data_IF_635128223275
#
_entry.id   IF_635128223275
#
_cell.length_a   1.000
_cell.length_b   1.000
_cell.length_c   1.000
_cell.angle_alpha   90.00
_cell.angle_beta   90.00
_cell.angle_gamma   90.00
#
_symmetry.space_group_name_H-M   'P 1'
#
loop_
_entity.id
_entity.type
_entity.pdbx_description
1 polymer ?
#
# COMPACT_ATOMS: atom_id res chain seq x y z
N UNK A 1 0.24 0.38 -9.22
CA UNK A 1 2.04 1.28 -10.14
C UNK A 1 1.81 2.25 -8.86
N UNK A 2 0.93 3.44 -9.09
CA UNK A 2 0.80 5.06 -8.97
C UNK A 2 1.36 4.51 -7.26
N UNK A 3 0.75 3.75 -6.45
CA UNK A 3 1.65 4.08 -4.99
C UNK A 3 3.13 3.58 -4.94
N UNK A 4 3.51 2.93 -5.60
CA UNK A 4 4.80 2.77 -6.05
C UNK A 4 5.65 3.79 -6.23
N UNK A 5 5.49 4.21 -6.65
CA UNK A 5 5.78 5.66 -7.15
C UNK A 5 5.82 6.98 -6.22
N UNK A 6 4.50 6.94 -5.71
CA UNK A 6 4.28 7.94 -4.72
C UNK A 6 5.04 8.16 -3.19
N UNK A 7 4.84 6.53 -2.76
CA UNK A 7 5.08 6.40 -1.59
C UNK A 7 6.55 6.56 -1.10
N UNK A 8 7.18 5.62 -2.14
CA UNK A 8 8.29 5.06 -1.93
C UNK A 8 9.57 6.18 -2.92
N UNK A 9 9.14 6.86 -3.83
CA UNK A 9 9.65 7.73 -4.41
C UNK A 9 9.55 9.03 -4.06
N UNK A 10 8.52 9.91 -4.67
CA UNK A 10 7.89 11.21 -4.30
C UNK A 10 7.77 11.25 -3.12
N UNK A 11 7.36 10.18 -1.58
CA UNK A 11 7.23 11.16 -0.44
C UNK A 11 7.95 10.31 0.31
N UNK A 12 9.59 9.52 0.09
CA UNK A 12 10.48 8.99 0.81
C UNK A 12 9.94 8.28 1.79
N UNK A 13 8.82 7.50 1.45
CA UNK A 13 7.95 6.85 2.56
C UNK A 13 8.14 5.21 2.39
N UNK A 14 8.05 4.61 3.17
CA UNK A 14 7.50 2.81 3.04
C UNK A 14 6.30 2.95 2.76
N UNK A 15 5.46 2.09 1.82
CA UNK A 15 4.14 1.75 1.43
C UNK A 15 4.00 0.36 2.15
N UNK A 16 2.98 0.52 3.09
CA UNK A 16 2.49 -0.83 3.79
C UNK A 16 1.56 -1.09 2.87
N UNK A 17 1.35 -2.48 1.79
CA UNK A 17 0.92 -2.85 1.36
C UNK A 17 0.29 -4.62 1.74
N UNK A 18 -1.79 -4.64 1.81
CA UNK A 18 -2.11 -5.52 2.06
C UNK A 18 -1.89 -7.09 0.71
N UNK A 19 -1.09 -7.88 0.78
CA UNK A 19 -0.78 -8.62 0.07
C UNK A 19 -2.00 -9.69 -0.37
N UNK A 20 -3.13 -9.86 0.60
CA UNK A 20 -4.31 -10.18 0.40
C UNK A 20 -5.43 -10.16 -0.64
N UNK A 21 -4.74 -9.14 -1.52
CA UNK A 21 -5.66 -8.48 -3.04
C UNK A 21 -5.72 -9.41 -3.80
N UNK A 22 -6.17 -9.68 -4.67
CA UNK A 22 -6.63 -10.33 -5.42
C UNK A 22 -6.87 -10.36 -6.70
N UNK A 23 -6.85 -10.80 -8.13
CA UNK A 23 -7.45 -10.46 -9.58
C UNK A 23 -8.49 -10.03 -9.17
N UNK A 24 -9.16 -8.74 -9.73
CA UNK A 24 -10.21 -8.12 -10.16
C UNK A 24 -11.27 -9.39 -11.06
N UNK A 25 -12.50 -9.82 -10.82
CA UNK A 25 -13.56 -10.44 -11.88
C UNK A 25 -13.74 -9.75 -13.54
N UNK A 26 -13.19 -8.67 -13.24
CA UNK A 26 -13.15 -7.97 -14.61
C UNK A 26 -12.03 -8.07 -15.90
N UNK A 27 -11.16 -8.71 -14.65
CA UNK A 27 -10.55 -9.85 -15.76
C UNK A 27 -9.88 -11.40 -15.57
N UNK A 28 -10.96 -11.91 -15.34
CA UNK A 28 -10.82 -12.90 -14.88
C UNK A 28 -12.52 -14.15 -16.22
N UNK A 29 -12.04 -15.04 -16.59
CA UNK A 29 -13.03 -15.37 -17.25
C UNK A 29 -14.51 -16.16 -17.03
N UNK A 30 -13.96 -15.95 -15.56
CA UNK A 30 -15.20 -16.36 -14.81
C UNK A 30 -16.06 -15.40 -13.98
N UNK A 31 -15.50 -14.14 -14.63
CA UNK A 31 -16.79 -13.08 -13.76
C UNK A 31 -16.30 -13.12 -12.24
N UNK A 32 -15.68 -13.67 -11.64
CA UNK A 32 -15.23 -13.77 -10.42
C UNK A 32 -14.01 -13.36 -9.64
N UNK A 33 -13.92 -12.59 -8.76
CA UNK A 33 -12.54 -12.62 -8.54
C UNK A 33 -11.75 -13.72 -8.24
N UNK A 34 -10.18 -14.28 -8.90
CA UNK A 34 -9.52 -15.44 -8.32
C UNK A 34 -9.27 -15.64 -7.10
N UNK A 35 -10.06 -16.65 -6.39
CA UNK A 35 -9.88 -17.24 -5.20
C UNK A 35 -8.97 -17.50 -5.34
N UNK A 36 -7.86 -17.81 -3.95
CA UNK A 36 -6.14 -18.21 -3.23
C UNK A 36 -5.24 -18.06 -4.49
N UNK A 37 -5.30 -16.95 -5.54
CA UNK A 37 -4.56 -16.40 -5.86
C UNK A 37 -4.25 -14.90 -5.42
N UNK A 38 -3.37 -14.44 -4.52
CA UNK A 38 -3.37 -13.34 -3.58
C UNK A 38 -1.90 -12.60 -4.71
N UNK A 39 -1.45 -11.11 -4.37
CA UNK A 39 -0.56 -10.41 -4.63
C UNK A 39 0.68 -11.62 -5.21
N UNK A 40 1.60 -12.15 -4.36
CA UNK A 40 2.42 -13.03 -4.44
C UNK A 40 2.15 -14.26 -5.53
N UNK A 41 1.34 -14.18 -6.61
CA UNK A 41 0.95 -15.31 -7.20
C UNK A 41 1.33 -14.72 -8.45
N UNK A 42 1.14 -13.27 -8.44
CA UNK A 42 1.21 -12.55 -9.75
C UNK A 42 2.71 -11.48 -9.96
N UNK A 43 2.88 -11.45 -8.61
CA UNK A 43 4.05 -10.47 -8.67
C UNK A 43 4.89 -11.05 -7.14
N UNK A 44 6.77 -10.59 -7.91
CA UNK A 44 7.57 -11.37 -7.18
C UNK A 44 7.58 -10.47 -6.05
N UNK A 45 7.04 -10.32 -4.83
CA UNK A 45 7.08 -9.37 -3.52
C UNK A 45 8.55 -9.60 -3.18
N UNK A 46 9.29 -10.44 -3.39
CA UNK A 46 10.66 -9.84 -2.55
C UNK A 46 11.84 -9.50 -3.54
N UNK A 47 11.72 -9.66 -4.60
CA UNK A 47 12.14 -8.70 -5.38
C UNK A 47 11.90 -7.12 -5.61
N UNK A 48 10.47 -6.85 -5.17
CA UNK A 48 10.15 -6.12 -4.80
C UNK A 48 10.21 -5.02 -3.90
N UNK A 49 10.25 -5.88 -2.80
CA UNK A 49 11.34 -5.03 -1.54
C UNK A 49 12.49 -4.75 -1.72
N UNK A 50 13.72 -5.33 -2.40
CA UNK A 50 14.63 -5.33 -3.13
C UNK A 50 14.71 -3.74 -4.09
N UNK A 51 13.77 -3.34 -4.88
CA UNK A 51 13.39 -2.31 -5.80
C UNK A 51 13.14 -1.27 -5.25
N UNK A 52 11.99 -1.34 -4.00
CA UNK A 52 11.21 -0.35 -3.32
C UNK A 52 11.75 -0.47 -1.42
N UNK A 53 10.71 1.00 -1.30
CA UNK A 53 10.54 0.71 0.17
C UNK A 53 8.98 -0.09 0.49
N UNK A 54 9.08 -1.13 0.39
CA UNK A 54 7.75 -1.95 0.49
C UNK A 54 7.92 -2.86 1.93
N UNK A 55 6.51 -2.69 2.57
CA UNK A 55 6.27 -3.81 3.35
C UNK A 55 5.03 -4.41 3.51
N UNK A 56 5.13 -5.55 3.83
CA UNK A 56 3.76 -6.30 4.34
C UNK A 56 2.68 -5.45 5.29
N UNK A 57 1.60 -5.51 5.10
CA UNK A 57 0.32 -5.35 5.97
C UNK A 57 0.49 -6.15 7.29
N UNK A 58 0.46 -7.56 7.19
CA UNK A 58 0.46 -7.97 8.51
C UNK A 58 1.38 -8.13 9.56
N UNK A 59 2.74 -8.35 8.58
CA UNK A 59 3.82 -7.77 9.07
C UNK A 59 4.11 -6.31 9.35
N UNK A 60 3.61 -5.28 9.26
CA UNK A 60 3.50 -4.16 10.09
C UNK A 60 3.08 -3.87 11.22
N UNK A 61 1.58 -4.37 11.29
CA UNK A 61 0.84 -4.53 12.05
C UNK A 61 1.04 -5.50 13.41
N UNK A 62 2.14 -6.36 13.07
CA UNK A 62 2.86 -7.50 13.95
C UNK A 62 4.02 -6.34 14.54
N UNK A 63 4.36 -5.96 14.30
CA UNK A 63 5.20 -4.71 14.31
C UNK A 63 5.17 -3.73 15.06
N UNK A 64 4.19 -2.99 14.75
CA UNK A 64 3.41 -1.72 15.21
C UNK A 64 3.08 -2.02 16.17
N UNK A 65 2.30 -3.07 16.77
CA UNK A 65 1.92 -3.81 17.87
C UNK A 65 2.49 -3.92 18.89
N UNK A 66 4.04 -4.39 18.78
CA UNK A 66 4.89 -3.99 20.06
C UNK A 66 5.85 -3.33 20.15
N UNK A 67 5.87 -2.29 19.51
CA UNK A 67 6.00 -0.72 19.70
C UNK A 67 5.16 -0.07 20.43
N UNK A 68 4.38 -0.42 20.00
CA UNK A 68 3.58 0.19 21.42
C UNK A 68 3.14 0.04 22.54
N UNK A 69 4.11 -1.07 22.70
CA UNK A 69 4.01 -1.77 24.19
C UNK A 69 5.21 -0.30 24.59
N UNK A 70 5.52 0.77 24.07
CA UNK A 70 6.47 2.15 24.37
C UNK A 70 5.90 3.29 24.92
N UNK A 71 6.12 2.88 26.07
CA UNK A 71 5.53 4.63 27.06
C UNK A 71 4.70 5.78 25.95
N UNK A 72 3.58 6.07 26.41
CA UNK A 72 3.05 6.84 25.49
C UNK A 72 4.31 8.46 25.51
N UNK A 73 5.12 8.59 26.41
CA UNK A 73 5.70 9.76 26.41
C UNK A 73 6.93 9.88 25.38
N UNK A 74 6.58 8.82 24.70
CA UNK A 74 8.41 8.84 23.35
C UNK A 74 7.19 9.41 22.12
N UNK A 75 5.76 8.85 22.09
CA UNK A 75 4.99 9.48 20.71
C UNK A 75 4.05 10.95 20.81
N UNK A 76 4.49 11.51 21.45
CA UNK A 76 3.86 12.48 21.73
C UNK A 76 4.86 13.91 20.45
N UNK A 77 5.89 13.39 20.18
CA UNK A 77 6.52 14.36 19.23
C UNK A 77 6.21 14.08 17.69
N UNK A 78 5.56 12.97 17.64
CA UNK A 78 5.39 12.48 16.21
C UNK A 78 4.25 12.99 15.50
N UNK A 79 4.19 14.19 14.10
CA UNK A 79 3.13 14.73 14.00
C UNK A 79 2.44 13.48 12.63
N UNK A 80 3.29 13.02 12.33
CA UNK A 80 3.05 12.30 10.88
C UNK A 80 3.27 10.88 10.72
N UNK A 81 2.99 9.90 11.45
CA UNK A 81 3.61 8.71 11.63
C UNK A 81 2.93 8.07 10.17
N UNK A 82 1.55 8.38 10.21
CA UNK A 82 0.78 6.88 9.15
C UNK A 82 -0.23 7.52 8.32
N UNK A 83 -0.09 7.25 7.06
CA UNK A 83 -1.12 7.99 6.12
C UNK A 83 -1.67 6.11 5.98
N UNK A 84 -3.32 6.03 6.07
CA UNK A 84 -3.78 5.44 6.11
C UNK A 84 -4.80 5.27 4.91
N UNK A 85 -4.39 4.86 3.85
CA UNK A 85 -5.94 4.97 2.95
C UNK A 85 -6.59 3.72 2.78
N UNK A 86 -7.87 3.83 2.73
CA UNK A 86 -8.95 2.40 2.30
C UNK A 86 -9.52 2.38 1.42
N UNK A 87 -9.88 1.36 0.82
CA UNK A 87 -10.45 1.22 -0.70
C UNK A 87 -12.28 0.75 0.65
N UNK A 88 -12.88 1.79 0.07
CA UNK A 88 -14.10 1.67 0.64
C UNK A 88 -15.69 2.23 -0.68
N UNK A 89 -16.39 2.48 -0.07
CA UNK A 89 -17.85 3.33 -0.31
C UNK A 89 -16.65 4.67 -0.88
N UNK A 90 -16.43 4.53 -2.46
CA UNK A 90 -15.65 5.72 -3.01
C UNK A 90 -16.48 7.15 -2.65
N UNK A 91 -16.13 8.08 -2.42
CA UNK A 91 -16.80 9.76 -2.37
C UNK A 91 -16.77 9.79 -4.36
N UNK A 92 -17.63 10.41 -4.55
CA UNK A 92 -17.73 10.75 -5.98
C UNK A 92 -16.48 11.66 -6.47
N UNK A 93 -15.70 11.50 -5.77
CA UNK A 93 -14.74 12.56 -6.43
C UNK A 93 -13.18 12.29 -5.90
N UNK A 94 -13.07 11.17 -5.11
CA UNK A 94 -12.14 10.39 -4.64
C UNK A 94 -11.24 9.28 -5.56
N UNK A 95 -11.24 9.36 -6.80
CA UNK A 95 -10.81 8.70 -7.88
C UNK A 95 -9.12 8.44 -7.77
N UNK A 96 -9.19 7.13 -6.95
CA UNK A 96 -7.59 6.53 -6.78
C UNK A 96 -7.04 6.59 -8.44
N UNK A 97 -7.92 6.30 -9.08
CA UNK A 97 -7.33 7.20 -10.83
C UNK A 97 -6.27 8.25 -11.10
N UNK A 98 -6.27 9.02 -9.90
CA UNK A 98 -5.45 10.38 -9.63
C UNK A 98 -4.28 10.16 -9.06
N UNK A 99 -3.93 9.05 -8.34
CA UNK A 99 -2.94 8.89 -7.58
C UNK A 99 -1.50 9.03 -8.65
N UNK A 100 -1.65 8.88 -9.96
CA UNK A 100 -0.63 9.13 -10.91
C UNK A 100 -0.90 10.45 -11.73
N UNK A 101 -2.12 10.99 -11.31
CA UNK A 101 -2.55 12.68 -12.00
C UNK A 101 -1.33 13.62 -11.09
N UNK A 102 -0.84 14.50 -11.46
CA UNK A 102 -0.17 15.94 -11.30
C UNK A 102 1.38 15.64 -10.78
N UNK A 103 1.52 16.13 -9.57
CA UNK A 103 2.83 16.47 -9.56
C UNK A 103 3.53 15.46 -9.32
N UNK A 104 3.07 14.16 -9.11
CA UNK A 104 3.58 12.49 -8.88
C UNK A 104 3.68 12.38 -9.57
N UNK A 105 2.92 12.35 -10.62
CA UNK A 105 3.10 11.72 -12.39
C UNK A 105 4.39 11.94 -12.71
N UNK A 106 5.35 13.00 -12.41
CA UNK A 106 6.75 13.04 -13.65
C UNK A 106 7.74 11.90 -12.61
N UNK A 107 7.65 11.31 -11.65
CA UNK A 107 8.16 10.37 -10.73
C UNK A 107 7.72 8.66 -10.89
N UNK A 108 6.51 8.73 -11.53
CA UNK A 108 6.31 7.51 -11.82
C UNK A 108 6.09 6.85 -13.07
N UNK A 109 7.13 7.37 -13.95
CA UNK A 109 7.81 7.05 -15.64
C UNK A 109 9.03 5.88 -15.42
#
# INVERSE_FOLDING_TARGET
MCALGEAPRYLNRTLVMDLSICLSSVYTKSGQDEKGKDFRFYFDFEHLKESASVLDQGQFWVDWNKWHQVTPMKMAGVKDTLILRKFGSVEPDNYWYGVCEGEAESVIQ
#
